data_IF_227766108241
#
_entry.id   IF_227766108241
#
_cell.length_a   1.000
_cell.length_b   1.000
_cell.length_c   1.000
_cell.angle_alpha   90.00
_cell.angle_beta   90.00
_cell.angle_gamma   90.00
#
_symmetry.space_group_name_H-M   'P 1'
#
loop_
_entity.id
_entity.type
_entity.pdbx_description
1 polymer ?
#
# COMPACT_ATOMS: atom_id res chain seq x y z
N UNK A 1 -10.19 2.19 12.96
CA UNK A 1 -8.63 1.98 12.72
C UNK A 1 -8.31 2.79 11.44
N UNK A 2 -7.84 3.92 10.99
CA UNK A 2 -7.47 4.56 10.24
C UNK A 2 -8.77 5.53 9.56
N UNK A 3 -9.61 5.77 10.08
CA UNK A 3 -10.62 6.65 9.77
C UNK A 3 -10.11 8.16 9.88
N UNK A 4 -8.93 8.80 9.96
CA UNK A 4 -8.12 9.94 9.62
C UNK A 4 -7.77 9.68 8.69
N UNK A 5 -7.43 8.91 7.39
CA UNK A 5 -6.82 9.00 6.33
C UNK A 5 -7.99 9.23 5.22
N UNK A 6 -7.47 9.90 3.98
CA UNK A 6 -8.53 10.28 3.40
C UNK A 6 -7.79 9.47 2.08
N UNK A 7 -8.77 8.38 1.48
CA UNK A 7 -8.35 7.35 0.84
C UNK A 7 -8.46 8.12 -1.10
N UNK A 8 -8.96 8.86 -0.57
CA UNK A 8 -9.23 10.44 -2.12
C UNK A 8 -9.96 9.22 -2.97
N UNK A 9 -9.58 8.74 -3.96
CA UNK A 9 -10.56 8.23 -5.05
C UNK A 9 -10.71 6.29 -5.15
N UNK A 10 -9.88 5.92 -3.53
CA UNK A 10 -9.81 4.77 -3.19
C UNK A 10 -10.85 4.03 -2.36
N UNK A 11 -11.36 3.13 -2.93
CA UNK A 11 -12.52 2.24 -1.92
C UNK A 11 -11.88 1.27 -1.08
N UNK A 12 -12.23 1.68 0.39
CA UNK A 12 -11.77 0.45 1.11
C UNK A 12 -12.65 -0.81 1.22
N UNK A 13 -12.14 -1.77 0.80
CA UNK A 13 -12.43 -3.09 0.95
C UNK A 13 -12.33 -4.29 1.91
N UNK A 14 -11.36 -3.59 2.64
CA UNK A 14 -11.12 -4.84 3.70
C UNK A 14 -10.39 -3.93 4.89
N UNK A 15 -10.91 -3.83 6.27
CA UNK A 15 -10.19 -3.50 7.28
C UNK A 15 -10.05 -4.42 8.29
N UNK A 16 -9.26 -5.09 8.93
CA UNK A 16 -9.38 -5.92 9.79
C UNK A 16 -8.94 -4.80 10.87
N UNK A 17 -10.03 -5.53 12.78
CA UNK A 17 -9.40 -4.83 13.65
C UNK A 17 -8.40 -4.84 14.43
N UNK A 18 -7.52 -5.94 13.95
CA UNK A 18 -6.44 -6.16 14.87
C UNK A 18 -4.49 -6.23 13.88
N UNK A 19 -3.74 -5.48 14.32
CA UNK A 19 -2.77 -5.25 14.16
C UNK A 19 -1.51 -6.40 13.36
N UNK A 20 -1.72 -7.29 14.26
CA UNK A 20 -0.99 -8.34 14.05
C UNK A 20 -1.55 -9.24 12.79
N UNK A 21 -2.34 -8.53 12.14
CA UNK A 21 -2.97 -9.75 10.80
C UNK A 21 -1.98 -9.24 9.44
N UNK A 22 -1.41 -10.19 8.23
CA UNK A 22 -1.01 -9.83 7.17
C UNK A 22 -1.73 -9.23 6.29
N UNK A 23 -3.53 -9.21 6.57
CA UNK A 23 -4.19 -8.58 5.61
C UNK A 23 -5.06 -7.27 6.12
N UNK A 24 -4.55 -6.42 7.28
CA UNK A 24 -4.77 -5.55 7.78
C UNK A 24 -5.87 -4.70 7.32
N UNK A 25 -5.51 -4.17 6.07
CA UNK A 25 -5.96 -2.82 5.41
C UNK A 25 -6.06 -3.12 4.09
N UNK A 26 -7.25 -2.91 2.89
CA UNK A 26 -7.22 -2.90 1.69
C UNK A 26 -8.43 -2.07 0.86
N UNK A 27 -7.22 -1.84 -0.06
CA UNK A 27 -8.18 -0.14 -0.63
C UNK A 27 -7.90 -0.14 -2.08
N UNK A 28 -9.19 -0.36 -3.14
CA UNK A 28 -9.02 -0.58 -4.58
C UNK A 28 -8.99 0.95 -5.03
N UNK A 29 -8.10 1.55 -5.94
CA UNK A 29 -8.15 2.37 -6.37
C UNK A 29 -8.54 2.22 -8.07
N UNK A 30 -8.58 3.57 -8.86
CA UNK A 30 -8.64 3.39 -10.34
C UNK A 30 -7.59 2.88 -10.77
N UNK A 31 -7.50 2.97 -12.40
CA UNK A 31 -6.32 1.99 -12.58
C UNK A 31 -5.99 0.92 -12.29
N UNK A 32 -6.20 0.05 -11.90
CA UNK A 32 -6.26 -1.33 -11.19
C UNK A 32 -5.00 -1.06 -10.10
N UNK A 33 -4.98 -0.05 -9.26
CA UNK A 33 -4.37 0.11 -8.27
C UNK A 33 -4.91 -0.73 -6.81
N UNK A 34 -4.19 -1.03 -6.01
CA UNK A 34 -4.34 -1.31 -4.94
C UNK A 34 -3.19 -1.37 -3.99
N UNK A 35 -3.76 -0.61 -2.68
CA UNK A 35 -3.69 -0.41 -1.50
C UNK A 35 -3.13 -1.65 -0.17
N UNK A 36 -2.70 -2.46 -0.11
CA UNK A 36 -2.49 -3.12 1.01
C UNK A 36 -1.70 -3.35 1.58
N UNK A 37 -2.33 -3.20 3.11
CA UNK A 37 -1.02 -2.78 4.59
C UNK A 37 -1.26 -4.19 5.67
N UNK A 38 -0.07 -5.03 5.87
CA UNK A 38 0.11 -6.30 6.62
C UNK A 38 1.25 -6.04 7.49
N UNK A 39 1.28 -6.59 8.47
CA UNK A 39 1.97 -7.28 9.53
C UNK A 39 2.69 -8.58 9.46
N UNK A 40 4.28 -8.15 8.86
CA UNK A 40 5.17 -9.49 8.85
C UNK A 40 6.00 -10.13 9.77
N UNK A 41 5.45 -9.72 11.05
CA UNK A 41 6.04 -10.04 11.99
C UNK A 41 7.33 -9.32 12.60
N UNK A 42 8.06 -9.41 13.56
CA UNK A 42 8.97 -8.77 14.32
C UNK A 42 10.19 -8.24 13.24
N UNK A 43 10.56 -9.22 12.48
CA UNK A 43 11.43 -8.85 11.33
C UNK A 43 11.25 -8.40 10.66
N UNK A 44 9.87 -7.67 10.15
CA UNK A 44 9.40 -6.95 9.03
C UNK A 44 8.67 -5.71 8.75
N UNK A 45 8.02 -6.12 9.88
CA UNK A 45 7.24 -5.07 10.47
C UNK A 45 6.10 -5.01 10.44
N UNK A 46 5.19 -3.76 9.65
CA UNK A 46 4.26 -3.38 8.38
C UNK A 46 4.86 -3.12 7.46
N UNK A 47 3.94 -3.73 6.48
CA UNK A 47 4.34 -3.56 4.87
C UNK A 47 3.07 -2.85 4.44
N UNK A 48 2.93 -1.68 3.26
CA UNK A 48 2.27 -1.58 2.53
C UNK A 48 2.86 -1.82 1.33
N UNK A 49 1.86 -2.54 0.39
CA UNK A 49 2.24 -2.83 -0.76
C UNK A 49 1.31 -1.96 -2.18
N UNK A 50 1.99 -1.18 -2.91
CA UNK A 50 1.22 -0.55 -3.85
C UNK A 50 1.30 -1.80 -4.78
N UNK A 51 0.08 -2.20 -5.49
CA UNK A 51 0.09 -3.16 -6.25
C UNK A 51 -0.95 -2.80 -7.72
N UNK A 52 -0.48 -3.24 -8.50
CA UNK A 52 -0.59 -2.78 -9.88
C UNK A 52 -1.51 -4.20 -10.74
N UNK A 53 -2.77 -4.26 -11.44
CA UNK A 53 -2.85 -5.39 -12.30
C UNK A 53 -2.78 -6.63 -11.43
N UNK A 54 -3.01 -6.50 -10.44
CA UNK A 54 -2.99 -7.80 -9.17
C UNK A 54 -2.21 -8.61 -9.13
N UNK A 55 -0.46 -7.57 -9.90
CA UNK A 55 0.65 -8.13 -10.00
C UNK A 55 1.29 -8.15 -8.66
N UNK A 56 0.95 -9.00 -7.14
CA UNK A 56 1.64 -9.37 -6.27
C UNK A 56 3.22 -9.60 -5.87
N UNK A 57 3.82 -10.11 -7.25
CA UNK A 57 5.33 -11.08 -6.97
C UNK A 57 6.12 -9.45 -7.65
N UNK A 58 5.48 -8.31 -8.10
CA UNK A 58 6.46 -7.37 -8.48
C UNK A 58 5.53 -5.86 -8.28
N UNK A 59 5.23 -5.67 -7.01
CA UNK A 59 4.54 -4.25 -6.59
C UNK A 59 5.61 -3.37 -6.67
N UNK A 60 4.39 -2.30 -7.06
CA UNK A 60 5.24 -0.64 -7.49
C UNK A 60 6.23 -0.60 -6.40
N UNK A 61 5.59 -0.36 -5.34
CA UNK A 61 6.05 0.31 -4.20
C UNK A 61 6.10 -0.78 -2.57
N UNK A 62 6.76 -0.77 -1.82
CA UNK A 62 6.68 -1.06 -0.63
C UNK A 62 7.26 -0.32 0.44
N UNK A 63 6.24 0.48 1.55
CA UNK A 63 6.67 0.99 2.12
C UNK A 63 6.72 -0.08 3.49
N UNK A 64 7.99 -0.41 4.12
CA UNK A 64 8.13 -1.06 5.26
C UNK A 64 8.21 0.19 6.46
N UNK A 65 7.53 -0.07 7.75
CA UNK A 65 7.83 0.38 9.15
C UNK A 65 7.58 -0.76 10.42
N UNK A 66 8.28 -0.23 11.10
CA UNK A 66 7.74 -1.15 12.59
C UNK A 66 6.97 -0.29 13.57
N UNK A 67 6.93 0.72 13.84
CA UNK A 67 6.12 1.16 14.73
C UNK A 67 4.69 1.81 14.42
N UNK A 68 3.62 1.02 15.09
CA UNK A 68 2.23 1.21 14.93
C UNK A 68 1.69 3.03 14.35
N UNK A 69 2.52 3.77 15.52
CA UNK A 69 2.17 5.13 14.66
C UNK A 69 2.49 5.69 13.79
N UNK A 70 3.45 5.36 12.62
CA UNK A 70 3.57 5.98 11.58
C UNK A 70 3.05 5.06 9.82
N UNK A 71 1.34 4.46 11.05
CA UNK A 71 0.66 3.67 10.16
C UNK A 71 -0.05 4.79 9.12
N UNK A 72 -0.14 5.29 10.15
CA UNK A 72 -1.72 6.91 8.98
C UNK A 72 -0.35 7.48 8.30
N UNK A 73 0.63 7.86 8.67
CA UNK A 73 1.78 8.42 7.79
C UNK A 73 2.25 7.94 6.31
N UNK A 74 2.28 6.70 6.81
CA UNK A 74 3.02 5.64 5.84
C UNK A 74 1.68 5.26 4.83
N UNK A 75 0.34 5.36 5.13
CA UNK A 75 -0.82 5.30 4.40
C UNK A 75 -1.07 6.94 3.64
N UNK A 76 -0.64 7.64 4.11
CA UNK A 76 -0.94 9.07 3.57
C UNK A 76 0.07 9.27 2.45
N UNK A 77 1.08 8.97 2.62
CA UNK A 77 2.10 8.40 1.52
C UNK A 77 2.06 7.85 0.60
N UNK A 78 1.74 6.77 0.76
CA UNK A 78 1.00 5.83 0.01
C UNK A 78 0.22 5.72 -1.01
N UNK A 79 -1.01 6.60 -0.92
CA UNK A 79 -2.26 7.36 -1.22
C UNK A 79 -1.80 8.48 -2.24
N UNK A 80 -0.46 9.07 -1.50
CA UNK A 80 -0.61 10.20 -2.50
C UNK A 80 0.64 9.53 -3.78
N UNK A 81 1.31 8.69 -3.03
CA UNK A 81 2.01 8.00 -4.68
C UNK A 81 0.90 7.24 -5.46
N UNK A 82 0.17 6.70 -5.20
CA UNK A 82 -0.96 5.95 -6.41
C UNK A 82 -1.67 6.97 -7.23
N UNK A 83 -1.64 8.30 -6.50
CA UNK A 83 -2.55 9.55 -7.08
C UNK A 83 -1.89 9.92 -8.13
N UNK A 84 -0.45 10.02 -7.84
CA UNK A 84 0.58 10.39 -8.63
C UNK A 84 0.93 9.58 -10.29
N UNK A 85 1.12 8.01 -9.47
CA UNK A 85 1.30 7.25 -10.33
C UNK A 85 0.18 6.68 -11.53
N UNK A 86 -0.85 7.33 -11.39
CA UNK A 86 -2.30 7.18 -11.88
C UNK A 86 -2.80 8.47 -12.82
N UNK A 87 -2.62 9.93 -12.45
CA UNK A 87 -2.41 10.58 -13.33
C UNK A 87 -0.89 10.59 -14.00
N UNK A 88 0.09 10.22 -14.11
CA UNK A 88 0.86 9.90 -14.88
C UNK A 88 1.11 9.17 -15.88
N UNK A 89 -0.21 7.75 -15.74
CA UNK A 89 -0.26 6.74 -16.33
C UNK A 89 1.19 6.35 -17.56
N UNK A 90 1.55 5.42 -16.95
CA UNK A 90 2.70 5.09 -17.91
C UNK A 90 2.49 3.69 -17.88
N UNK A 91 2.31 3.16 -19.28
CA UNK A 91 1.85 1.15 -18.97
C UNK A 91 2.90 0.58 -18.15
N UNK A 92 2.09 -0.45 -17.25
CA UNK A 92 3.03 -1.28 -16.18
C UNK A 92 3.11 -2.43 -16.84
N UNK A 93 4.51 -3.01 -17.24
CA UNK A 93 4.95 -3.57 -17.85
C UNK A 93 5.18 -5.08 -17.08
N UNK A 94 5.09 -4.87 -15.65
CA UNK A 94 5.35 -5.96 -15.09
C UNK A 94 6.55 -6.24 -14.77
N UNK A 95 7.38 -7.74 -14.77
CA UNK A 95 8.63 -8.12 -14.07
C UNK A 95 9.64 -7.36 -15.11
N UNK A 96 9.52 -6.03 -15.55
CA UNK A 96 10.19 -5.42 -16.30
C UNK A 96 10.93 -4.16 -15.59
N UNK A 97 9.81 -4.11 -13.93
CA UNK A 97 9.87 -2.87 -12.87
C UNK A 97 10.44 -3.58 -11.80
N UNK A 98 11.66 -2.71 -11.05
CA UNK A 98 11.93 -3.43 -9.86
C UNK A 98 10.88 -2.71 -9.05
N UNK A 99 10.51 -2.97 -8.11
CA UNK A 99 10.04 -2.76 -7.17
C UNK A 99 10.70 -1.67 -6.15
N UNK A 100 10.23 -0.51 -5.83
CA UNK A 100 11.01 0.24 -5.05
C UNK A 100 10.71 0.52 -3.33
N UNK A 101 11.46 -0.05 -2.50
CA UNK A 101 11.18 -0.07 -1.77
C UNK A 101 11.92 1.11 -0.99
N UNK A 102 10.78 1.60 0.72
CA UNK A 102 10.98 2.90 1.49
C UNK A 102 10.61 2.21 2.69
N UNK A 103 11.93 2.61 3.56
CA UNK A 103 11.95 2.24 5.03
C UNK A 103 11.28 3.49 5.54
N UNK A 104 10.54 3.23 6.43
CA UNK A 104 10.01 4.68 7.40
C UNK A 104 10.80 4.66 8.80
#
# INVERSE_FOLDING_TARGET
MFESVNFKSGKVRFCSGCMDDEDILRVKFPENYILDLGWYGNSNGFIIYIIRDMEWAVPVVEYQFFDDKLAETALCLAVGRIEKEAACSKPYYGALWETEKIVL
#
